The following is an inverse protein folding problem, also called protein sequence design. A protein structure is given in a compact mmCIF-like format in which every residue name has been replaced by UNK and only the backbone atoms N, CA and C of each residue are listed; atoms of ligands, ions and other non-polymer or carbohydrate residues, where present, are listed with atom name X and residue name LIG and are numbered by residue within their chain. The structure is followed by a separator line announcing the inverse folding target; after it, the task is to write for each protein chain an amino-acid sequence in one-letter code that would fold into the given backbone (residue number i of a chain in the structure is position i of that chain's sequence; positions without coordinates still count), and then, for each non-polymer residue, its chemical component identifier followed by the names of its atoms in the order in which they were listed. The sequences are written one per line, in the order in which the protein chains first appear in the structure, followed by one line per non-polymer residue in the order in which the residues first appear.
data_IF_198768659325
#
_entry.id   IF_198768659325
#
_cell.length_a   1.000
_cell.length_b   1.000
_cell.length_c   1.000
_cell.angle_alpha   90.00
_cell.angle_beta   90.00
_cell.angle_gamma   90.00
#
_symmetry.space_group_name_H-M   'P 1'
#
loop_
_entity.id
_entity.type
_entity.pdbx_description
1 polymer ?
#
# COMPACT_ATOMS: atom_id res chain seq x y z
N UNK A 1 -15.01 -6.70 -5.95
CA UNK A 1 -15.43 -5.79 -5.13
C UNK A 1 -14.44 -5.38 -3.53
N UNK A 2 -14.42 -3.81 -3.37
CA UNK A 2 -13.25 -3.69 -2.62
C UNK A 2 -13.42 -4.19 -1.74
N UNK A 3 -12.83 -4.46 -0.60
CA UNK A 3 -12.25 -4.74 0.67
C UNK A 3 -12.60 -4.01 1.75
N UNK A 4 -13.63 -3.84 2.67
CA UNK A 4 -13.71 -3.02 3.80
C UNK A 4 -12.43 -3.22 4.70
N UNK A 5 -11.29 -4.19 4.21
CA UNK A 5 -9.88 -4.03 5.06
C UNK A 5 -9.36 -3.17 4.34
N UNK A 6 -9.56 -2.85 3.05
CA UNK A 6 -8.46 -1.83 2.57
C UNK A 6 -8.94 -0.39 3.17
N UNK A 7 -8.15 0.46 3.45
CA UNK A 7 -8.46 1.88 4.08
C UNK A 7 -8.00 2.95 2.93
N UNK A 8 -8.92 3.49 2.27
CA UNK A 8 -8.42 4.97 1.40
C UNK A 8 -8.00 6.02 2.36
N UNK A 9 -6.54 6.26 1.91
CA UNK A 9 -6.27 7.30 3.32
C UNK A 9 -5.86 8.77 2.13
N UNK A 10 -5.45 9.91 3.15
CA UNK A 10 -5.10 11.01 1.69
C UNK A 10 -3.80 11.63 3.09
N UNK A 11 -3.18 12.57 2.11
CA UNK A 11 -2.31 13.33 2.53
C UNK A 11 -2.88 13.74 4.22
N UNK A 12 -3.44 14.49 4.31
CA UNK A 12 -3.72 14.83 5.74
C UNK A 12 -3.91 13.51 6.85
N UNK A 13 -4.32 12.09 6.36
CA UNK A 13 -4.43 11.21 7.14
C UNK A 13 -3.30 10.22 7.43
N UNK A 14 -2.31 10.48 6.36
CA UNK A 14 -1.02 9.47 6.26
C UNK A 14 0.03 9.39 7.70
N UNK A 15 -0.03 10.46 8.59
CA UNK A 15 0.91 10.37 9.27
C UNK A 15 -0.22 9.43 10.25
N UNK A 16 -1.09 9.66 10.68
CA UNK A 16 -1.78 9.39 11.86
C UNK A 16 -2.26 7.74 11.55
N UNK A 17 -2.67 7.21 10.20
CA UNK A 17 -3.12 6.04 9.22
C UNK A 17 -1.51 4.95 9.15
N UNK A 18 -0.64 5.64 8.69
CA UNK A 18 0.26 4.63 8.46
C UNK A 18 1.67 5.19 9.33
N UNK A 19 2.20 6.02 9.93
CA UNK A 19 2.82 6.17 10.43
C UNK A 19 3.51 5.93 12.51
N UNK A 20 1.92 5.70 12.52
CA UNK A 20 2.34 5.27 14.13
C UNK A 20 2.81 3.75 14.36
N UNK A 21 3.67 4.47 15.47
CA UNK A 21 4.27 3.18 16.50
C UNK A 21 3.30 1.69 16.32
N UNK A 22 4.06 0.67 16.22
CA UNK A 22 3.73 -0.70 16.23
C UNK A 22 2.93 -1.54 15.21
N UNK A 23 2.63 -0.25 14.25
CA UNK A 23 2.05 -0.51 13.02
C UNK A 23 2.52 -1.03 11.68
N UNK A 24 2.12 -2.05 10.72
CA UNK A 24 2.70 -2.24 9.65
C UNK A 24 1.68 -2.48 8.87
N UNK A 25 1.55 -1.27 7.58
CA UNK A 25 1.07 -0.90 6.96
C UNK A 25 1.47 -1.25 5.62
N UNK A 26 0.43 -1.69 4.40
CA UNK A 26 1.07 -1.80 2.99
C UNK A 26 0.79 -0.61 2.44
N UNK A 27 1.45 0.00 1.66
CA UNK A 27 0.25 1.60 1.41
C UNK A 27 0.48 1.21 -0.39
N UNK A 28 -0.82 1.07 -0.94
CA UNK A 28 -0.35 1.30 -2.46
C UNK A 28 -1.01 2.55 -3.26
N UNK A 29 0.28 3.13 -4.24
CA UNK A 29 0.08 4.62 -4.71
C UNK A 29 -0.23 4.16 -5.90
N UNK A 30 -1.83 4.70 -6.47
CA UNK A 30 -2.23 4.07 -7.63
C UNK A 30 -3.47 5.37 -8.20
N UNK A 31 -3.67 5.00 -9.36
CA UNK A 31 -5.20 6.11 -10.21
C UNK A 31 -5.79 5.79 -10.58
N UNK A 32 -7.11 6.36 -11.01
CA UNK A 32 -7.96 5.76 -11.61
C UNK A 32 -7.69 5.15 -12.98
N UNK A 33 -6.83 6.30 -13.72
CA UNK A 33 -6.40 5.69 -15.16
C UNK A 33 -5.51 4.76 -15.31
N UNK A 34 -4.94 4.35 -14.22
CA UNK A 34 -3.71 3.32 -14.17
C UNK A 34 -4.17 1.69 -14.29
N UNK A 35 -4.49 1.32 -15.22
CA UNK A 35 -4.92 -0.41 -16.00
C UNK A 35 -4.13 -1.00 -15.26
N UNK A 36 -2.42 -1.36 -14.55
CA UNK A 36 -2.15 -2.01 -14.00
C UNK A 36 -2.46 -2.07 -12.73
N UNK A 37 -2.68 -0.70 -12.07
CA UNK A 37 -3.43 -0.41 -10.61
C UNK A 37 -4.23 -1.18 -10.44
N UNK A 38 -5.27 -1.18 -11.24
CA UNK A 38 -6.69 -1.91 -11.15
C UNK A 38 -6.56 -3.49 -11.42
N UNK A 39 -5.39 -3.74 -12.35
CA UNK A 39 -4.99 -5.22 -12.46
C UNK A 39 -4.69 -5.99 -10.78
N UNK A 40 -4.43 -5.20 -10.00
CA UNK A 40 -3.53 -5.26 -8.73
C UNK A 40 -4.65 -5.62 -7.92
N UNK A 41 -5.63 -4.79 -7.92
CA UNK A 41 -6.91 -4.09 -6.59
C UNK A 41 -7.46 -5.49 -6.33
N UNK A 42 -7.97 -6.68 -7.12
CA UNK A 42 -8.20 -7.58 -6.26
C UNK A 42 -7.30 -8.70 -5.44
N UNK A 43 -6.04 -8.86 -6.17
CA UNK A 43 -4.96 -8.96 -5.13
C UNK A 43 -4.54 -8.51 -3.81
N UNK A 44 -4.69 -7.46 -3.99
CA UNK A 44 -4.59 -6.65 -2.83
C UNK A 44 -5.40 -6.86 -1.73
N UNK A 45 -7.22 -7.23 -2.37
CA UNK A 45 -7.79 -7.39 -1.48
C UNK A 45 -7.68 -8.88 -0.66
N UNK A 46 -7.36 -9.72 -1.58
CA UNK A 46 -7.12 -10.85 -0.74
C UNK A 46 -6.22 -11.45 -0.01
N UNK A 47 -4.81 -10.82 0.05
CA UNK A 47 -3.80 -10.03 0.45
C UNK A 47 -4.75 -9.67 2.27
N UNK A 48 -5.55 -8.15 1.95
CA UNK A 48 -5.79 -8.00 2.90
C UNK A 48 -6.34 -8.93 3.96
N UNK A 49 -7.16 -9.60 3.27
CA UNK A 49 -7.64 -10.91 4.31
C UNK A 49 -7.08 -11.67 4.61
N UNK A 50 -5.82 -12.22 3.97
CA UNK A 50 -4.84 -13.39 4.56
C UNK A 50 -4.00 -12.70 5.38
N UNK A 51 -4.23 -11.59 5.41
CA UNK A 51 -3.01 -10.85 6.51
C UNK A 51 -3.46 -10.03 8.00
N UNK A 52 -4.83 -10.45 7.62
CA UNK A 52 -5.78 -9.84 8.84
C UNK A 52 -5.28 -9.71 10.43
N UNK A 53 -4.75 -8.92 10.71
CA UNK A 53 -4.64 -9.18 12.65
C UNK A 53 -3.04 -8.68 12.23
N UNK A 54 -2.67 -8.75 11.04
CA UNK A 54 -0.93 -8.96 11.24
C UNK A 54 -0.26 -7.93 10.27
N UNK A 55 -1.28 -7.10 9.56
CA UNK A 55 -0.63 -5.69 8.95
C UNK A 55 -1.99 -5.15 8.22
N UNK A 56 -2.08 -4.05 8.06
CA UNK A 56 -3.02 -3.64 7.03
C UNK A 56 -2.77 -2.62 5.66
N UNK A 57 -4.02 -2.52 4.80
CA UNK A 57 -3.22 -1.91 3.94
C UNK A 57 -4.11 -1.13 3.62
N UNK A 58 -3.68 -0.11 2.81
CA UNK A 58 -4.17 1.24 2.67
C UNK A 58 -3.84 1.74 0.89
N UNK A 59 -4.76 2.30 0.51
CA UNK A 59 -4.67 3.11 -0.77
C UNK A 59 -4.27 4.69 -0.83
N UNK A 60 -3.49 5.06 -1.46
CA UNK A 60 -4.14 6.50 -1.83
C UNK A 60 -3.65 6.74 -3.35
N UNK A 61 -5.08 7.19 -3.48
CA UNK A 61 -4.82 8.11 -4.91
C UNK A 61 -4.00 9.54 -5.42
N UNK A 62 -2.90 9.01 -6.20
CA UNK A 62 -2.24 10.16 -6.38
C UNK A 62 -2.33 11.32 -7.04
N UNK A 63 -3.15 11.15 -7.82
CA UNK A 63 -4.37 12.28 -8.50
C UNK A 63 -4.72 13.26 -7.42
N UNK A 64 -5.47 12.72 -6.40
CA UNK A 64 -6.46 13.08 -5.20
C UNK A 64 -4.77 14.13 -4.17
N UNK A 65 -4.32 13.11 -3.87
CA UNK A 65 -3.27 13.94 -3.64
C UNK A 65 -1.50 13.54 -3.33
N UNK A 66 -1.20 14.93 -3.87
CA UNK A 66 -0.06 15.06 -4.38
C UNK A 66 1.01 15.34 -3.00
N UNK A 67 0.75 15.70 -2.15
CA UNK A 67 2.10 15.75 -0.98
C UNK A 67 3.00 14.18 -0.76
N UNK A 68 2.06 13.16 -0.53
CA UNK A 68 3.04 12.33 0.14
C UNK A 68 3.42 11.60 -1.16
N UNK A 69 2.81 11.56 -2.42
CA UNK A 69 3.90 10.75 -3.67
C UNK A 69 5.10 11.76 -3.49
N UNK A 70 4.86 13.20 -3.45
CA UNK A 70 6.32 13.88 -3.96
C UNK A 70 7.28 13.55 -3.03
N UNK A 71 6.55 13.34 -1.81
CA UNK A 71 7.65 13.60 -1.08
C UNK A 71 8.54 12.23 -0.84
N UNK A 72 8.05 10.93 -0.96
CA UNK A 72 8.52 9.75 -1.50
C UNK A 72 9.14 9.30 -2.74
N UNK A 73 8.85 10.49 -4.08
CA UNK A 73 9.46 9.98 -5.18
C UNK A 73 8.66 9.35 -6.22
N UNK A 74 7.18 9.15 -5.82
CA UNK A 74 6.36 8.14 -6.32
C UNK A 74 6.56 8.96 -7.80
N UNK A 75 7.29 8.17 -8.66
CA UNK A 75 7.12 7.94 -10.04
C UNK A 75 6.41 7.34 -11.20
N UNK A 76 6.55 6.13 -10.79
CA UNK A 76 5.49 5.22 -11.75
C UNK A 76 4.30 4.87 -10.56
N UNK A 77 3.22 4.15 -11.36
CA UNK A 77 2.62 3.57 -10.46
C UNK A 77 1.41 1.95 -11.43
N UNK A 78 1.45 1.20 -10.23
CA UNK A 78 1.10 1.28 -9.19
C UNK A 78 2.21 0.96 -8.52
N UNK A 79 2.50 2.09 -6.84
CA UNK A 79 4.16 1.52 -6.21
C UNK A 79 3.54 1.09 -4.68
N UNK A 80 3.95 -0.09 -4.24
CA UNK A 80 3.87 -0.48 -3.21
C UNK A 80 4.75 -0.45 -1.85
N UNK A 81 4.43 0.24 -0.80
CA UNK A 81 5.61 0.80 0.09
C UNK A 81 5.24 0.30 1.16
N UNK A 82 6.12 -0.53 1.92
CA UNK A 82 5.56 -1.36 3.51
C UNK A 82 6.15 -0.67 4.48
N UNK A 83 5.24 0.01 5.27
CA UNK A 83 5.76 0.95 6.35
C UNK A 83 5.96 0.36 7.33
N UNK A 84 6.97 -0.40 8.44
CA UNK A 84 6.61 -0.83 9.68
C UNK A 84 7.41 0.18 10.89
N UNK A 85 6.50 0.04 12.03
CA UNK A 85 6.62 0.96 13.04
C UNK A 85 6.94 2.55 12.39
N UNK A 86 6.52 2.87 11.34
CA UNK A 86 6.65 4.49 11.05
C UNK A 86 7.72 4.73 10.06
N UNK A 87 8.43 3.71 9.80
CA UNK A 87 9.80 3.83 8.77
C UNK A 87 9.26 2.84 7.69
N UNK A 88 9.92 3.28 6.19
CA UNK A 88 9.62 2.38 5.09
C UNK A 88 11.17 1.42 5.20
N UNK A 89 9.83 0.15 5.12
CA UNK A 89 10.91 -1.06 4.93
C UNK A 89 10.89 -1.70 3.54
N UNK A 90 10.39 -1.24 2.91
CA UNK A 90 10.98 -1.62 1.16
C UNK A 90 9.31 -0.79 0.52
N UNK A 91 10.06 -0.82 -0.97
CA UNK A 91 9.34 -0.61 -2.11
C UNK A 91 9.23 -1.20 -3.19
N UNK A 92 8.32 -1.55 -3.63
CA UNK A 92 8.20 -2.40 -5.13
C UNK A 92 7.06 -1.35 -6.10
N UNK A 93 7.81 -1.07 -7.32
CA UNK A 93 7.23 -0.68 -8.17
C UNK A 93 6.29 -1.73 -9.59
N UNK A 94 5.51 -1.30 -9.86
CA UNK A 94 4.47 -2.07 -10.57
C UNK A 94 4.24 -3.10 -10.12
N UNK A 95 2.97 -3.97 -11.04
CA UNK A 95 1.80 -4.76 -10.63
C UNK A 95 2.36 -5.89 -10.62
N UNK A 96 2.80 -6.43 -9.32
CA UNK A 96 3.08 -7.50 -8.53
C UNK A 96 2.60 -8.40 -8.40
N UNK A 97 2.73 -9.64 -8.54
CA UNK A 97 1.73 -10.97 -8.47
C UNK A 97 1.54 -11.29 -7.25
N UNK A 98 0.15 -11.68 -6.73
CA UNK A 98 0.00 -12.36 -5.61
C UNK A 98 1.55 -13.16 -4.64
N UNK A 99 2.18 -13.96 -5.19
CA UNK A 99 3.19 -14.43 -5.05
C UNK A 99 4.31 -13.26 -4.54
N UNK A 100 4.61 -12.26 -5.08
CA UNK A 100 5.54 -11.68 -5.16
C UNK A 100 5.14 -10.71 -4.26
N UNK A 101 3.93 -10.41 -4.03
CA UNK A 101 3.12 -9.71 -2.58
C UNK A 101 4.00 -10.08 -1.28
N UNK A 102 3.20 -11.19 -1.56
CA UNK A 102 3.27 -11.88 0.06
C UNK A 102 4.89 -11.97 0.51
N UNK A 103 5.64 -12.31 -0.69
CA UNK A 103 6.99 -12.58 -0.24
C UNK A 103 7.96 -11.44 0.25
N UNK A 104 7.47 -10.34 -0.44
CA UNK A 104 7.66 -8.87 0.56
C UNK A 104 6.91 -8.69 1.79
N UNK A 105 5.67 -9.24 2.12
CA UNK A 105 5.24 -8.93 3.72
C UNK A 105 5.72 -9.97 4.14
N UNK A 106 5.68 -11.29 4.34
CA UNK A 106 6.53 -12.24 4.75
C UNK A 106 7.97 -11.92 5.63
N UNK A 107 8.66 -11.57 4.65
CA UNK A 107 10.14 -11.28 4.52
C UNK A 107 10.20 -10.08 5.74
N UNK A 108 9.05 -9.42 5.61
CA UNK A 108 9.26 -7.74 6.42
C UNK A 108 8.43 -8.18 7.98
N UNK A 109 7.37 -9.70 8.17
CA UNK A 109 6.68 -9.92 9.25
C UNK A 109 7.49 -10.67 9.68
N UNK A 110 8.64 -11.39 9.11
CA UNK A 110 9.47 -12.37 9.93
C UNK A 110 10.07 -11.65 11.17
#
# INVERSE_FOLDING_TARGET
MASDLIKHITDASFEADVLQPGSTVLVDFWAEWCGPCKMIAPILDEVATAYQGKLSIAKMNVDENRAMPAKFGIRGIPTLMLFKNGELAATKVGALSKAQQTAVIDQQLA
#
